data_IF_645477722763
#
_entry.id   IF_645477722763
#
_cell.length_a   1.000
_cell.length_b   1.000
_cell.length_c   1.000
_cell.angle_alpha   90.00
_cell.angle_beta   90.00
_cell.angle_gamma   90.00
#
_symmetry.space_group_name_H-M   'P 1'
#
loop_
_entity.id
_entity.type
_entity.pdbx_description
1 polymer ?
#
# COMPACT_ATOMS: atom_id res chain seq x y z
N UNK A 1 6.44 -17.30 2.98
CA UNK A 1 5.21 -16.40 3.17
C UNK A 1 5.51 -15.41 2.07
N UNK A 2 5.27 -15.68 0.73
CA UNK A 2 5.38 -14.47 -0.56
C UNK A 2 4.34 -13.43 -0.50
N UNK A 3 4.65 -12.59 -0.90
CA UNK A 3 4.06 -11.15 -0.85
C UNK A 3 3.98 -10.48 0.49
N UNK A 4 4.01 -8.88 0.96
CA UNK A 4 4.61 -8.20 2.18
C UNK A 4 2.96 -8.20 2.67
N UNK A 5 2.01 -8.90 2.68
CA UNK A 5 0.51 -8.52 3.32
C UNK A 5 0.94 -8.01 5.17
N UNK A 6 0.64 -7.23 5.59
CA UNK A 6 1.00 -6.39 7.04
C UNK A 6 -0.49 -7.42 7.45
N UNK A 7 -0.45 -8.14 8.73
CA UNK A 7 -1.74 -8.45 9.42
C UNK A 7 -1.72 -7.63 10.59
N UNK A 8 -2.75 -6.56 10.45
CA UNK A 8 -2.86 -5.51 11.58
C UNK A 8 -4.08 -6.53 12.68
N UNK A 9 -3.45 -6.37 14.25
CA UNK A 9 -4.60 -7.08 15.23
C UNK A 9 -5.58 -5.79 15.35
N UNK A 10 -6.59 -5.61 15.25
CA UNK A 10 -7.26 -4.74 15.83
C UNK A 10 -8.62 -4.83 16.63
N UNK A 11 -9.27 -4.67 17.96
CA UNK A 11 -9.97 -5.09 18.82
C UNK A 11 -11.55 -4.88 17.43
N UNK A 12 -12.45 -5.89 18.14
CA UNK A 12 -13.93 -5.89 17.15
C UNK A 12 -14.48 -4.30 16.88
N UNK A 13 -14.39 -3.36 17.65
CA UNK A 13 -15.25 -1.94 17.55
C UNK A 13 -14.21 -1.32 17.03
N UNK A 14 -13.44 -1.32 16.75
CA UNK A 14 -11.81 -0.86 16.10
C UNK A 14 -12.37 -1.15 14.63
N UNK A 15 -12.69 -2.40 14.35
CA UNK A 15 -12.91 -2.51 13.29
C UNK A 15 -14.37 -2.14 12.40
N UNK A 16 -15.24 -2.61 13.38
CA UNK A 16 -16.66 -2.08 13.18
C UNK A 16 -16.84 -0.38 13.09
N UNK A 17 -16.19 0.67 13.31
CA UNK A 17 -16.11 1.85 13.27
C UNK A 17 -15.33 2.11 12.55
N UNK A 18 -14.04 1.65 11.45
CA UNK A 18 -13.55 1.18 10.26
C UNK A 18 -14.83 0.92 9.33
N UNK A 19 -15.78 0.01 9.23
CA UNK A 19 -16.32 -0.19 8.55
C UNK A 19 -17.47 1.00 8.29
N UNK A 20 -17.91 1.63 9.86
CA UNK A 20 -19.16 2.54 9.56
C UNK A 20 -18.07 3.52 8.49
N UNK A 21 -17.19 3.69 8.92
CA UNK A 21 -16.33 4.93 7.80
C UNK A 21 -16.31 5.08 6.50
N UNK A 22 -16.17 3.60 5.76
CA UNK A 22 -16.52 3.28 4.44
C UNK A 22 -17.19 3.16 3.97
N UNK A 23 -18.60 2.80 4.78
CA UNK A 23 -19.97 2.96 4.53
C UNK A 23 -20.33 4.46 4.42
N UNK A 24 -20.38 5.07 4.90
CA UNK A 24 -20.38 6.97 5.24
C UNK A 24 -19.73 6.90 3.96
N UNK A 25 -18.60 6.76 3.81
CA UNK A 25 -18.17 7.22 2.75
C UNK A 25 -16.85 6.71 1.90
N UNK A 26 -17.58 5.96 0.81
CA UNK A 26 -16.47 4.67 0.05
C UNK A 26 -15.16 5.36 0.05
N UNK A 27 -14.91 6.49 -0.57
CA UNK A 27 -13.86 7.49 -0.64
C UNK A 27 -12.65 7.35 0.60
N UNK A 28 -12.65 7.07 1.56
CA UNK A 28 -12.77 7.21 2.96
C UNK A 28 -10.89 5.84 3.04
N UNK A 29 -9.80 6.89 2.61
CA UNK A 29 -8.43 6.45 2.87
C UNK A 29 -8.21 5.93 3.83
N UNK A 30 -7.28 4.89 3.86
CA UNK A 30 -6.89 4.15 5.44
C UNK A 30 -5.73 4.26 5.23
N UNK A 31 -4.59 4.72 5.68
CA UNK A 31 -3.62 4.84 5.91
C UNK A 31 -2.97 3.73 6.86
N UNK A 32 -2.18 2.59 6.56
CA UNK A 32 -1.32 2.16 7.84
C UNK A 32 -0.10 2.42 7.97
N UNK A 33 0.93 3.00 9.04
CA UNK A 33 1.85 3.27 9.38
C UNK A 33 2.68 2.53 10.15
N UNK A 34 3.47 1.50 9.31
CA UNK A 34 4.30 0.75 10.12
C UNK A 34 5.26 1.06 10.88
N UNK A 35 5.75 2.37 10.72
CA UNK A 35 6.94 3.11 11.90
C UNK A 35 6.23 3.18 12.75
N UNK A 36 5.15 3.84 13.19
CA UNK A 36 4.48 4.42 14.33
C UNK A 36 3.55 3.45 14.89
N UNK A 37 3.12 2.49 14.14
CA UNK A 37 2.52 0.96 14.35
C UNK A 37 0.68 1.70 14.43
N UNK A 38 0.36 2.61 13.75
CA UNK A 38 -0.61 3.21 13.45
C UNK A 38 -1.46 2.70 12.19
N UNK A 39 -3.12 2.97 12.30
CA UNK A 39 -3.62 2.48 11.78
C UNK A 39 -4.60 4.60 11.42
N UNK A 40 -4.73 5.06 10.48
CA UNK A 40 -5.26 6.42 10.32
C UNK A 40 -6.61 6.07 9.24
N UNK A 41 -7.30 7.03 9.73
CA UNK A 41 -8.35 7.39 8.98
C UNK A 41 -9.00 8.12 9.13
N UNK A 42 -9.40 9.40 8.21
CA UNK A 42 -9.97 10.86 8.35
C UNK A 42 -9.57 11.20 9.72
N UNK A 43 -9.78 11.42 10.95
CA UNK A 43 -9.27 12.51 11.95
C UNK A 43 -8.96 11.11 13.20
N UNK A 44 -9.34 9.86 13.07
CA UNK A 44 -9.13 8.81 14.06
C UNK A 44 -8.01 8.06 13.53
N UNK A 45 -7.17 8.10 14.88
CA UNK A 45 -5.37 7.37 15.03
C UNK A 45 -5.95 5.82 15.64
N UNK A 46 -5.75 4.58 15.41
CA UNK A 46 -5.83 3.81 16.13
C UNK A 46 -4.20 3.09 15.90
N UNK A 47 -3.70 2.46 17.34
CA UNK A 47 -2.61 1.49 17.60
C UNK A 47 -2.65 -0.05 17.10
N UNK A 48 -1.85 -0.25 16.25
CA UNK A 48 -1.71 -1.69 16.81
C UNK A 48 -0.17 -2.21 17.48
N UNK A 49 -0.50 -3.96 17.67
CA UNK A 49 0.22 -4.44 18.28
C UNK A 49 1.32 -5.06 17.19
N UNK A 50 2.64 -4.92 16.92
CA UNK A 50 3.08 -6.55 16.24
C UNK A 50 4.87 -6.32 16.80
N UNK A 51 5.29 -6.92 16.68
CA UNK A 51 6.90 -7.70 16.78
C UNK A 51 7.71 -7.01 16.35
N UNK A 52 8.62 -6.39 17.28
CA UNK A 52 9.68 -5.69 16.18
C UNK A 52 10.49 -6.62 15.84
N UNK A 53 10.75 -7.56 15.31
CA UNK A 53 11.27 -8.69 14.70
C UNK A 53 10.54 -8.43 13.24
N UNK A 54 9.28 -8.78 13.59
CA UNK A 54 7.87 -8.83 12.20
C UNK A 54 8.25 -7.31 11.65
N UNK A 55 7.91 -6.25 12.50
CA UNK A 55 8.02 -5.01 12.09
C UNK A 55 9.52 -5.00 11.26
N UNK A 56 10.23 -4.74 11.74
CA UNK A 56 11.48 -4.40 11.30
C UNK A 56 12.01 -5.43 9.85
N UNK A 57 11.44 -6.65 9.62
CA UNK A 57 11.75 -7.33 8.51
C UNK A 57 10.51 -6.77 7.18
N UNK A 58 9.56 -6.60 7.96
CA UNK A 58 8.34 -5.73 7.09
C UNK A 58 9.10 -4.31 6.56
N UNK A 59 9.66 -3.51 7.35
CA UNK A 59 10.43 -2.22 6.96
C UNK A 59 11.01 -2.35 5.85
N UNK A 60 12.66 -3.36 5.92
CA UNK A 60 12.97 -3.62 4.97
C UNK A 60 13.07 -4.39 3.82
N UNK A 61 12.10 -5.33 3.95
CA UNK A 61 11.08 -6.07 2.66
C UNK A 61 10.16 -5.04 1.46
N UNK A 62 9.98 -3.86 2.61
CA UNK A 62 9.03 -2.79 1.46
C UNK A 62 9.80 -1.78 1.46
N UNK A 63 10.86 -1.45 1.74
CA UNK A 63 12.26 -0.93 1.48
C UNK A 63 11.80 -1.28 -0.37
N UNK A 64 12.77 -2.66 -0.19
CA UNK A 64 13.18 -3.75 -1.26
C UNK A 64 12.07 -4.17 -2.52
N UNK A 65 10.81 -3.55 -1.93
CA UNK A 65 9.68 -4.09 -2.65
C UNK A 65 9.18 -2.77 -3.46
N UNK A 66 9.07 -1.22 -2.38
CA UNK A 66 8.72 -0.19 -2.88
C UNK A 66 9.81 0.60 -4.11
N UNK A 67 11.23 0.18 -4.11
CA UNK A 67 12.11 0.13 -4.69
C UNK A 67 11.63 -0.13 -6.26
N UNK A 68 11.45 -1.65 -5.85
CA UNK A 68 10.99 -2.47 -7.13
C UNK A 68 10.01 -1.99 -8.28
N UNK A 69 9.05 -1.09 -7.27
CA UNK A 69 7.50 -0.51 -7.72
C UNK A 69 7.79 0.36 -8.34
N UNK A 70 8.80 1.28 -7.54
CA UNK A 70 8.84 2.86 -8.09
C UNK A 70 9.66 2.20 -10.16
N UNK A 71 10.08 0.94 -10.41
CA UNK A 71 10.77 1.19 -11.69
C UNK A 71 9.17 0.96 -12.62
N UNK A 72 8.26 0.78 -12.00
CA UNK A 72 6.99 0.29 -12.92
C UNK A 72 6.61 1.77 -13.15
N UNK A 73 6.69 2.83 -11.71
CA UNK A 73 6.01 4.42 -12.54
C UNK A 73 7.94 4.82 -13.56
N UNK A 74 8.55 4.13 -13.55
CA UNK A 74 9.76 4.42 -14.70
C UNK A 74 9.08 4.65 -15.82
N UNK A 75 8.55 2.82 -15.79
CA UNK A 75 8.06 2.44 -17.10
C UNK A 75 6.74 2.95 -18.04
N UNK A 76 5.90 3.89 -16.81
CA UNK A 76 4.81 5.04 -17.32
C UNK A 76 5.39 6.03 -17.93
N UNK A 77 6.28 6.37 -17.46
CA UNK A 77 7.81 7.75 -17.71
C UNK A 77 7.96 7.30 -18.85
N UNK A 78 8.35 6.41 -19.39
CA UNK A 78 9.11 6.04 -20.27
C UNK A 78 8.44 5.77 -21.83
N UNK A 79 7.04 5.02 -21.55
CA UNK A 79 6.33 4.95 -22.19
C UNK A 79 5.10 6.07 -22.49
N UNK A 80 5.14 7.34 -21.97
CA UNK A 80 4.77 8.78 -22.11
C UNK A 80 6.08 9.36 -23.01
N UNK A 81 7.04 8.99 -23.37
CA UNK A 81 8.36 9.65 -23.75
C UNK A 81 8.37 8.85 -25.27
N UNK A 82 7.24 7.94 -25.67
CA UNK A 82 7.81 7.49 -27.46
C UNK A 82 7.39 8.12 -28.19
N UNK A 83 7.99 8.77 -29.39
CA UNK A 83 8.19 9.20 -30.07
C UNK A 83 6.54 8.58 -31.39
N UNK A 84 5.98 9.11 -32.03
CA UNK A 84 5.22 8.37 -32.63
C UNK A 84 5.70 7.47 -33.96
N UNK A 85 6.66 7.67 -33.92
CA UNK A 85 7.28 6.76 -34.97
C UNK A 85 7.99 5.05 -35.06
N UNK A 86 7.37 4.24 -34.08
CA UNK A 86 7.91 3.24 -33.85
C UNK A 86 7.15 2.22 -34.68
N UNK A 87 7.42 1.31 -35.54
CA UNK A 87 6.44 0.33 -35.87
C UNK A 87 5.63 -0.63 -35.28
N UNK A 88 4.40 -0.53 -35.57
CA UNK A 88 3.16 -1.54 -35.23
C UNK A 88 3.57 -2.94 -35.69
N UNK A 89 3.71 -4.21 -34.65
CA UNK A 89 3.76 -5.60 -34.77
C UNK A 89 1.93 -5.35 -35.50
N UNK A 90 2.09 -5.82 -36.62
CA UNK A 90 0.38 -6.04 -37.38
C UNK A 90 0.44 -7.36 -36.83
N UNK A 91 -0.90 -7.98 -36.18
CA UNK A 91 -1.22 -9.03 -35.68
C UNK A 91 -1.48 -9.40 -37.36
N UNK A 92 -0.86 -10.89 -37.55
CA UNK A 92 -1.47 -11.76 -38.62
C UNK A 92 -2.45 -13.13 -38.11
#
# INVERSE_FOLDING_TARGET
MKAGLLTVILTESEIEAIWVAIEADATTQITVDLENRQVRYGSTTLSFAIDDYTRWRLIEGLDDIGLTLKHVDAISAFEKARPAFKPVTLNS
#
